data_IF_217446721537
#
_entry.id   IF_217446721537
#
_cell.length_a   1.000
_cell.length_b   1.000
_cell.length_c   1.000
_cell.angle_alpha   90.00
_cell.angle_beta   90.00
_cell.angle_gamma   90.00
#
_symmetry.space_group_name_H-M   'P 1'
#
loop_
_entity.id
_entity.type
_entity.pdbx_description
1 polymer ?
#
# COMPACT_ATOMS: atom_id res chain seq x y z
N UNK A 1 -24.05 20.15 -3.07
CA UNK A 1 -23.00 19.60 -1.78
C UNK A 1 -24.13 19.35 -0.52
N UNK A 2 -24.09 18.00 -0.74
CA UNK A 2 -24.92 17.26 0.90
C UNK A 2 -24.29 17.92 1.99
N UNK A 3 -23.84 18.21 3.15
CA UNK A 3 -23.26 18.36 4.83
C UNK A 3 -23.68 16.70 4.90
N UNK A 4 -24.60 16.34 5.12
CA UNK A 4 -24.84 14.97 5.79
C UNK A 4 -23.83 13.77 4.92
N UNK A 5 -23.80 13.64 3.86
CA UNK A 5 -23.22 12.97 2.69
C UNK A 5 -21.63 13.43 2.83
N UNK A 6 -21.51 14.85 2.69
CA UNK A 6 -19.64 14.85 3.00
C UNK A 6 -19.36 14.29 5.02
N UNK A 7 -20.51 14.21 5.67
CA UNK A 7 -19.67 13.87 7.06
C UNK A 7 -19.49 12.39 7.07
N UNK A 8 -20.41 11.63 6.27
CA UNK A 8 -20.50 10.52 6.09
C UNK A 8 -19.36 9.89 5.31
N UNK A 9 -18.91 10.72 4.53
CA UNK A 9 -17.87 10.27 3.54
C UNK A 9 -16.35 10.14 3.81
N UNK A 10 -16.50 11.37 4.85
CA UNK A 10 -15.55 11.92 6.11
C UNK A 10 -15.00 10.51 7.09
N UNK A 11 -16.46 10.15 7.74
CA UNK A 11 -16.29 9.31 8.53
C UNK A 11 -15.76 7.95 8.04
N UNK A 12 -16.56 7.66 6.93
CA UNK A 12 -15.67 6.00 6.18
C UNK A 12 -14.72 5.90 5.13
N UNK A 13 -13.87 7.00 5.05
CA UNK A 13 -12.21 7.51 4.57
C UNK A 13 -11.65 7.28 6.35
N UNK A 14 -11.78 7.70 6.96
CA UNK A 14 -10.98 7.79 8.11
C UNK A 14 -10.63 6.17 8.68
N UNK A 15 -11.71 5.52 8.27
CA UNK A 15 -11.98 4.27 9.49
C UNK A 15 -11.14 3.52 8.33
N UNK A 16 -11.65 3.48 7.22
CA UNK A 16 -10.73 3.06 6.06
C UNK A 16 -8.98 3.14 5.83
N UNK A 17 -8.37 4.24 6.10
CA UNK A 17 -7.42 4.71 5.97
C UNK A 17 -6.86 4.22 7.47
N UNK A 18 -7.37 4.25 8.58
CA UNK A 18 -6.92 3.60 9.81
C UNK A 18 -6.41 2.44 9.65
N UNK A 19 -7.07 1.76 8.79
CA UNK A 19 -6.90 0.13 8.69
C UNK A 19 -5.81 -0.15 7.56
N UNK A 20 -5.43 0.62 6.32
CA UNK A 20 -4.93 0.21 5.62
C UNK A 20 -3.42 1.19 5.76
N UNK A 21 -3.29 2.01 6.52
CA UNK A 21 -2.25 3.01 7.19
C UNK A 21 -0.91 1.92 6.97
N UNK A 22 -1.76 0.86 7.42
CA UNK A 22 -0.44 -0.40 8.07
C UNK A 22 -0.08 -0.87 6.55
N UNK A 23 -0.81 -1.56 5.82
CA UNK A 23 -0.01 -2.23 4.58
C UNK A 23 0.55 -0.68 3.48
N UNK A 24 0.98 0.06 3.65
CA UNK A 24 2.22 1.34 3.05
C UNK A 24 1.10 1.12 1.27
N UNK A 25 -0.15 1.43 1.21
CA UNK A 25 -0.96 2.22 -0.22
C UNK A 25 -0.99 3.39 -0.73
N UNK A 26 0.09 3.69 -1.12
CA UNK A 26 -0.16 4.59 -2.18
C UNK A 26 -1.34 5.28 -2.86
N UNK A 27 -2.17 4.20 -3.36
CA UNK A 27 -3.43 4.06 -4.12
C UNK A 27 -4.16 4.61 -3.01
N UNK A 28 -4.84 3.43 -1.96
CA UNK A 28 -5.36 4.10 -1.13
C UNK A 28 -5.46 5.08 -0.31
N UNK A 29 -3.93 5.55 0.06
CA UNK A 29 -3.79 7.29 1.05
C UNK A 29 -4.30 7.90 -0.01
N UNK A 30 -4.08 8.39 -1.35
CA UNK A 30 -4.40 9.58 -2.35
C UNK A 30 -5.73 9.04 -2.81
N UNK A 31 -6.55 8.09 -2.44
CA UNK A 31 -8.18 7.94 -2.77
C UNK A 31 -8.24 8.48 -1.54
N UNK A 32 -7.70 8.53 -0.37
CA UNK A 32 -8.47 9.19 0.78
C UNK A 32 -8.48 10.63 1.19
N UNK A 33 -7.24 11.00 0.65
CA UNK A 33 -6.71 12.52 0.67
C UNK A 33 -7.66 13.01 -0.34
N UNK A 34 -8.46 12.25 -1.43
CA UNK A 34 -9.50 13.66 -2.54
C UNK A 34 -10.71 13.82 -1.73
N UNK A 35 -11.22 13.33 -0.21
CA UNK A 35 -12.13 12.97 0.31
C UNK A 35 -12.38 14.19 1.73
N UNK A 36 -10.70 13.49 2.35
CA UNK A 36 -10.40 14.10 3.59
C UNK A 36 -9.10 14.44 3.44
N UNK A 37 -8.21 15.48 2.91
CA UNK A 37 -6.77 15.75 2.70
C UNK A 37 -6.23 15.83 3.83
N UNK A 38 -6.40 16.77 5.14
CA UNK A 38 -6.27 17.17 6.58
C UNK A 38 -6.22 15.74 7.27
N UNK A 39 -6.78 14.70 6.65
CA UNK A 39 -6.42 13.85 7.95
C UNK A 39 -5.11 12.20 7.42
N UNK A 40 -4.56 12.60 6.13
CA UNK A 40 -3.86 12.03 5.54
C UNK A 40 -2.57 12.27 5.43
N UNK A 41 -1.73 11.74 5.98
CA UNK A 41 -0.13 12.37 5.34
C UNK A 41 0.21 11.57 4.20
N UNK A 42 0.69 12.48 3.08
CA UNK A 42 0.58 12.47 2.20
C UNK A 42 2.01 12.44 1.82
N UNK A 43 3.08 12.18 2.64
CA UNK A 43 4.41 12.49 2.92
C UNK A 43 5.05 11.26 2.62
N UNK A 44 3.64 10.17 3.53
CA UNK A 44 4.06 8.44 3.84
C UNK A 44 3.60 7.65 2.62
N UNK A 45 2.39 8.30 1.50
CA UNK A 45 2.03 7.83 0.62
C UNK A 45 3.24 8.23 -0.86
N UNK A 46 3.83 9.41 -0.74
CA UNK A 46 4.77 9.47 -1.50
C UNK A 46 6.34 8.61 -1.46
N UNK A 47 6.04 8.32 -0.08
CA UNK A 47 7.72 7.86 0.28
C UNK A 47 7.37 5.60 0.15
N UNK A 48 6.53 5.56 0.04
CA UNK A 48 5.73 3.83 -0.19
C UNK A 48 5.92 3.78 -1.42
N UNK A 49 5.56 5.00 -2.45
CA UNK A 49 5.39 5.09 -3.91
C UNK A 49 6.88 4.77 -4.41
N UNK A 50 7.61 5.88 -3.80
CA UNK A 50 9.32 5.52 -3.54
C UNK A 50 9.81 4.38 -3.69
N UNK A 51 9.45 3.63 -2.86
CA UNK A 51 10.38 2.80 -2.14
C UNK A 51 9.67 0.99 -3.12
N UNK A 52 8.51 1.86 -3.76
CA UNK A 52 8.12 0.49 -5.16
C UNK A 52 9.21 0.21 -5.61
N UNK A 53 9.62 -1.30 -6.11
CA UNK A 53 10.70 -1.84 -6.89
C UNK A 53 10.18 -1.39 -8.59
N UNK A 54 11.12 -0.62 -9.23
CA UNK A 54 11.09 -0.51 -10.22
C UNK A 54 10.89 -1.98 -11.62
N UNK A 55 11.60 -2.87 -10.62
CA UNK A 55 11.67 -4.08 -11.18
C UNK A 55 9.52 -5.07 -10.79
N UNK A 56 9.55 -5.44 -11.98
CA UNK A 56 8.23 -5.97 -11.43
C UNK A 56 7.87 -7.32 -11.41
N UNK A 57 9.49 -7.70 -11.79
CA UNK A 57 9.41 -8.97 -11.76
C UNK A 57 9.62 -9.96 -10.30
N UNK A 58 8.49 -10.78 -10.57
CA UNK A 58 8.09 -11.68 -8.84
C UNK A 58 9.68 -12.61 -8.84
N UNK A 59 10.21 -11.94 -8.41
CA UNK A 59 11.31 -12.62 -7.63
C UNK A 59 11.46 -13.37 -6.51
N UNK A 60 11.78 -14.66 -6.17
CA UNK A 60 11.49 -15.25 -4.91
C UNK A 60 12.10 -14.64 -3.34
N UNK A 61 11.56 -13.85 -2.89
CA UNK A 61 12.02 -13.32 -1.87
C UNK A 61 11.56 -14.40 -0.30
N UNK A 62 12.66 -14.41 0.61
CA UNK A 62 12.26 -15.31 1.68
C UNK A 62 12.83 -14.22 2.86
N UNK A 63 11.77 -13.88 3.54
CA UNK A 63 12.36 -12.56 4.58
C UNK A 63 11.58 -13.22 6.20
N UNK A 64 10.99 -14.73 6.02
CA UNK A 64 10.55 -15.79 7.02
C UNK A 64 11.51 -15.69 8.49
N UNK A 65 12.57 -15.41 8.08
CA UNK A 65 14.06 -15.71 9.11
C UNK A 65 14.74 -14.60 9.46
N UNK A 66 13.99 -13.29 9.25
CA UNK A 66 14.23 -12.30 9.79
C UNK A 66 14.19 -11.97 11.33
N UNK A 67 15.19 -11.52 12.47
CA UNK A 67 15.05 -11.30 13.45
C UNK A 67 14.31 -10.01 13.92
N UNK A 68 13.93 -9.17 13.09
CA UNK A 68 13.28 -7.98 13.33
C UNK A 68 11.49 -8.13 12.90
N UNK A 69 11.11 -9.44 12.66
CA UNK A 69 9.25 -9.64 11.85
C UNK A 69 9.09 -9.91 13.05
N UNK A 70 7.44 -9.59 13.57
CA UNK A 70 6.92 -10.36 14.43
C UNK A 70 5.68 -10.76 13.65
N UNK A 71 4.80 -12.27 13.93
CA UNK A 71 4.17 -13.05 13.42
C UNK A 71 3.22 -12.39 13.73
N UNK A 72 1.73 -12.52 13.35
CA UNK A 72 0.42 -12.34 13.36
C UNK A 72 0.00 -13.34 14.33
N UNK A 73 -0.69 -13.11 15.44
CA UNK A 73 -1.13 -14.99 15.75
C UNK A 73 -2.25 -15.47 15.37
N UNK A 74 -3.13 -14.75 14.27
CA UNK A 74 -3.92 -15.42 13.86
C UNK A 74 -3.48 -15.53 12.08
N UNK A 75 -3.83 -16.46 11.22
CA UNK A 75 -3.87 -16.78 9.63
C UNK A 75 -4.58 -15.80 9.14
N UNK A 76 -4.42 -15.28 7.71
CA UNK A 76 -5.24 -14.86 6.75
C UNK A 76 -6.45 -15.88 6.51
N UNK A 77 -7.02 -14.81 5.60
CA UNK A 77 -8.83 -15.71 4.99
C UNK A 77 -8.35 -17.26 4.44
N UNK A 78 -7.32 -17.41 4.33
CA UNK A 78 -6.53 -18.20 3.09
C UNK A 78 -5.75 -19.52 3.80
N UNK A 79 -5.73 -19.61 5.18
CA UNK A 79 -4.88 -19.90 6.12
C UNK A 79 -3.54 -20.14 5.99
N UNK A 80 -2.94 -19.02 5.36
CA UNK A 80 -1.58 -18.40 5.52
C UNK A 80 -0.96 -17.68 6.47
N UNK A 81 -0.17 -17.93 6.94
CA UNK A 81 1.07 -17.38 7.69
C UNK A 81 0.98 -15.76 7.81
N UNK A 82 0.97 -14.56 8.35
CA UNK A 82 0.85 -13.39 7.87
C UNK A 82 1.35 -12.80 9.32
N UNK A 83 2.46 -11.36 8.33
CA UNK A 83 2.84 -10.58 9.51
C UNK A 83 2.30 -9.45 10.24
N UNK A 84 2.67 -8.83 11.67
CA UNK A 84 1.72 -8.42 12.49
C UNK A 84 2.02 -6.95 11.92
N UNK A 85 2.91 -6.77 11.34
CA UNK A 85 3.75 -5.62 10.19
C UNK A 85 4.10 -5.77 8.87
N UNK A 86 3.36 -5.07 8.13
CA UNK A 86 4.18 -5.05 6.49
C UNK A 86 5.82 -4.66 6.43
N UNK A 87 6.60 -5.46 5.74
CA UNK A 87 7.62 -5.41 5.51
C UNK A 87 7.67 -3.78 4.44
N UNK A 88 8.99 -2.86 4.31
CA UNK A 88 8.83 -2.39 3.53
C UNK A 88 8.85 -2.16 1.86
N UNK A 89 8.45 -1.65 1.14
CA UNK A 89 7.96 -1.78 -0.23
C UNK A 89 9.21 -2.62 -0.66
N UNK A 90 9.88 -2.15 -0.77
CA UNK A 90 11.34 -1.98 -1.65
C UNK A 90 12.47 -3.58 -1.05
N UNK A 91 11.65 -4.17 0.27
CA UNK A 91 12.22 -5.49 0.93
C UNK A 91 11.31 -6.38 0.90
N UNK A 92 10.28 -6.50 -0.07
CA UNK A 92 9.20 -7.43 -0.06
C UNK A 92 8.46 -6.91 -1.86
N UNK A 93 8.19 -8.16 -2.52
CA UNK A 93 7.90 -8.25 -3.94
C UNK A 93 5.99 -7.90 -3.52
N UNK A 94 6.37 -6.43 -4.97
CA UNK A 94 5.08 -5.77 -4.58
C UNK A 94 3.98 -6.17 -5.71
N UNK A 95 3.12 -6.55 -5.69
CA UNK A 95 1.67 -6.92 -6.37
C UNK A 95 1.25 -5.53 -6.86
N UNK A 96 -0.31 -6.55 -6.78
CA UNK A 96 -1.79 -5.32 -6.83
C UNK A 96 -2.20 -5.13 -5.53
N UNK A 97 -2.04 -4.04 -5.41
CA UNK A 97 -3.01 -3.17 -4.11
C UNK A 97 -3.85 -4.52 -3.46
N UNK A 98 -4.26 -4.99 -4.00
CA UNK A 98 -5.65 -6.04 -3.62
C UNK A 98 -4.79 -7.20 -2.67
N UNK A 99 -3.37 -7.36 -2.99
CA UNK A 99 -2.85 -8.51 -2.48
C UNK A 99 -2.63 -8.22 -1.00
N UNK A 100 -2.56 -9.31 0.07
CA UNK A 100 -2.05 -9.64 1.28
C UNK A 100 -0.76 -8.84 1.27
N UNK A 101 -0.19 -7.97 2.04
CA UNK A 101 0.70 -7.23 2.18
C UNK A 101 1.82 -7.81 2.94
N UNK A 102 1.47 -8.52 4.19
CA UNK A 102 1.90 -9.21 5.32
C UNK A 102 2.32 -9.69 5.12
N UNK A 103 2.31 -10.98 3.70
CA UNK A 103 3.20 -12.13 3.91
C UNK A 103 5.01 -11.85 4.09
N UNK A 104 5.74 -12.40 4.08
CA UNK A 104 6.93 -12.37 5.10
C UNK A 104 7.53 -13.10 3.60
N UNK A 105 7.28 -14.24 2.96
CA UNK A 105 7.83 -14.86 1.89
C UNK A 105 6.77 -14.95 0.90
N UNK A 106 7.52 -14.36 -0.63
CA UNK A 106 6.84 -13.97 -1.53
C UNK A 106 7.52 -14.57 -2.99
N UNK A 107 7.01 -14.25 -3.82
CA UNK A 107 7.72 -14.40 -5.37
C UNK A 107 7.08 -15.68 -5.93
N UNK A 108 7.71 -15.40 -7.96
CA UNK A 108 7.27 -16.66 -8.17
C UNK A 108 8.50 -17.29 -8.84
N UNK A 109 9.91 -16.72 -8.47
CA UNK A 109 10.87 -17.63 -9.24
C UNK A 109 11.01 -16.49 -10.36
N UNK A 110 10.78 -15.63 -10.43
CA UNK A 110 11.40 -14.58 -11.23
C UNK A 110 10.40 -14.78 -13.14
N UNK A 111 9.43 -15.80 -13.30
CA UNK A 111 8.96 -16.42 -14.38
C UNK A 111 7.67 -15.24 -13.94
N UNK A 112 7.45 -14.18 -13.72
CA UNK A 112 6.12 -13.80 -13.81
C UNK A 112 6.64 -12.40 -13.69
N UNK A 113 5.90 -11.52 -14.31
CA UNK A 113 5.39 -9.38 -14.13
C UNK A 113 4.74 -9.45 -13.58
N UNK A 114 4.55 -8.57 -12.73
CA UNK A 114 3.01 -7.88 -12.55
C UNK A 114 3.13 -6.57 -13.13
N UNK A 115 1.53 -6.26 -13.35
CA UNK A 115 1.38 -5.49 -14.29
C UNK A 115 1.76 -4.40 -14.11
N UNK A 116 2.15 -3.00 -14.80
CA UNK A 116 2.50 -1.79 -13.93
C UNK A 116 1.53 -0.19 -13.39
N UNK A 117 0.15 -0.80 -13.81
CA UNK A 117 -0.71 -0.45 -13.35
C UNK A 117 -1.39 -0.23 -12.05
N UNK A 118 -0.70 -1.54 -10.80
CA UNK A 118 -0.80 -0.28 -9.33
C UNK A 118 0.30 0.50 -9.28
N UNK A 119 1.47 0.99 -9.94
CA UNK A 119 2.44 2.29 -9.78
C UNK A 119 1.78 3.26 -10.16
N UNK A 120 1.50 3.06 -11.35
CA UNK A 120 0.82 3.77 -12.50
C UNK A 120 -0.19 4.59 -12.17
N UNK A 121 -1.48 3.58 -11.05
CA UNK A 121 -2.35 4.69 -11.16
C UNK A 121 -2.15 5.37 -9.85
N UNK A 122 -1.21 5.18 -8.98
CA UNK A 122 -0.79 5.54 -7.50
C UNK A 122 -0.27 7.15 -8.05
N UNK A 123 0.79 6.84 -8.60
CA UNK A 123 1.28 8.03 -9.31
C UNK A 123 0.82 9.17 -10.08
N UNK A 124 -0.17 8.47 -11.30
CA UNK A 124 -1.13 9.28 -12.06
C UNK A 124 -2.04 10.35 -11.11
N UNK A 125 -2.98 9.05 -10.16
CA UNK A 125 -3.88 9.72 -9.20
C UNK A 125 -3.30 10.76 -8.25
N UNK A 126 -1.67 10.79 -7.68
CA UNK A 126 -1.38 11.90 -7.08
C UNK A 126 -0.57 12.66 -7.95
N UNK A 127 -0.20 12.62 -9.04
CA UNK A 127 0.06 14.35 -10.01
C UNK A 127 -1.33 15.15 -10.31
N UNK A 128 -2.52 13.99 -10.81
CA UNK A 128 -3.93 14.80 -11.26
C UNK A 128 -4.23 15.72 -10.29
N UNK A 129 -4.19 15.05 -8.38
CA UNK A 129 -4.97 15.75 -7.54
C UNK A 129 -3.90 17.23 -7.00
N UNK A 130 -3.00 16.95 -7.21
CA UNK A 130 -1.67 17.75 -7.30
C UNK A 130 -0.68 17.36 -5.90
N UNK A 131 -0.39 15.80 -5.17
CA UNK A 131 -0.16 15.65 -4.74
C UNK A 131 1.78 15.34 -4.47
N UNK A 132 1.71 15.29 -6.06
CA UNK A 132 2.78 14.95 -6.34
C UNK A 132 3.19 16.41 -7.12
N UNK A 133 4.02 17.55 -6.62
CA UNK A 133 3.88 18.22 -7.62
C UNK A 133 5.30 18.10 -8.07
N UNK A 134 6.41 19.30 -8.98
CA UNK A 134 7.53 19.51 -9.32
C UNK A 134 8.03 20.57 -7.91
N UNK A 135 9.18 19.76 -7.26
CA UNK A 135 9.70 20.81 -6.27
C UNK A 135 10.44 22.16 -7.35
N UNK A 136 9.69 23.18 -7.13
CA UNK A 136 10.46 24.82 -7.14
C UNK A 136 11.57 25.15 -7.49
#
# INVERSE_FOLDING_TARGET
YDPKARVALQKAVRRHHRTLSRDGSSFFYFAAATIDLEYVEISDAVDFLRQMPTDRRQWKMINSHRADITWHPYQDRFDKDQLLYALPADERNFDRWNKNPYYADSGRGGQYVDGEASWLMAYWMGRYHGFIGKEE
#
